data_IF_973572706313
#
_entry.id   IF_973572706313
#
_cell.length_a   1.000
_cell.length_b   1.000
_cell.length_c   1.000
_cell.angle_alpha   90.00
_cell.angle_beta   90.00
_cell.angle_gamma   90.00
#
_symmetry.space_group_name_H-M   'P 1'
#
loop_
_entity.id
_entity.type
_entity.pdbx_description
1 polymer ?
#
# COMPACT_ATOMS: atom_id res chain seq x y z
N UNK A 1 2.20 -6.19 -16.33
CA UNK A 1 2.87 -4.66 -16.38
C UNK A 1 2.39 -3.58 -14.89
N UNK A 2 3.77 -2.70 -14.46
CA UNK A 2 3.62 -1.77 -13.50
C UNK A 2 3.10 -0.24 -13.83
N UNK A 3 3.04 0.24 -12.73
CA UNK A 3 3.25 1.87 -12.76
C UNK A 3 3.45 2.61 -11.72
N UNK A 4 4.02 3.74 -11.94
CA UNK A 4 4.71 4.44 -10.69
C UNK A 4 3.43 5.40 -10.80
N UNK A 5 3.09 5.91 -9.83
CA UNK A 5 1.78 6.21 -9.16
C UNK A 5 2.31 6.85 -7.54
N UNK A 6 2.10 8.52 -7.79
CA UNK A 6 2.52 9.85 -6.87
C UNK A 6 0.67 10.20 -6.42
N UNK A 7 0.88 9.11 -4.95
CA UNK A 7 -0.52 9.29 -4.29
C UNK A 7 0.20 10.39 -3.25
N UNK A 8 0.74 11.38 -3.03
CA UNK A 8 1.45 12.49 -2.11
C UNK A 8 1.80 13.41 -2.93
N UNK A 9 1.54 15.01 -2.58
CA UNK A 9 2.92 15.86 -2.93
C UNK A 9 4.11 15.97 -2.11
N UNK A 10 5.04 16.02 -2.81
CA UNK A 10 6.72 16.03 -1.95
C UNK A 10 7.24 14.78 -1.76
N UNK A 11 6.23 13.83 -2.12
CA UNK A 11 6.80 11.91 -1.55
C UNK A 11 6.86 10.94 -2.54
N UNK A 12 7.96 10.37 -2.78
CA UNK A 12 8.62 9.24 -3.87
C UNK A 12 7.15 9.08 -4.10
N UNK A 13 7.15 7.96 -5.44
CA UNK A 13 5.93 7.47 -5.64
C UNK A 13 5.85 5.87 -4.88
N UNK A 14 4.73 5.08 -5.53
CA UNK A 14 4.65 3.81 -4.98
C UNK A 14 4.62 3.02 -6.49
N UNK A 15 5.10 1.86 -6.58
CA UNK A 15 4.65 0.92 -7.73
C UNK A 15 3.19 0.21 -7.55
N UNK A 16 2.60 0.19 -8.65
CA UNK A 16 0.92 -0.48 -8.81
C UNK A 16 1.09 -1.66 -9.72
N UNK A 17 0.98 -2.54 -9.33
CA UNK A 17 1.34 -3.66 -10.40
C UNK A 17 -0.27 -4.45 -10.61
N UNK A 18 -0.26 -5.22 -11.63
CA UNK A 18 -1.45 -5.58 -11.98
C UNK A 18 -1.47 -6.95 -10.95
N UNK A 19 -2.59 -7.11 -10.32
CA UNK A 19 -2.76 -8.68 -9.88
C UNK A 19 -3.35 -9.80 -10.69
N UNK A 20 -4.42 -10.68 -9.70
CA UNK A 20 -5.21 -12.07 -9.88
C UNK A 20 -6.37 -10.88 -10.93
N UNK A 21 -6.34 -11.01 -12.24
CA UNK A 21 -7.79 -10.41 -13.29
C UNK A 21 -7.83 -9.54 -12.87
N UNK A 22 -6.67 -8.51 -13.22
CA UNK A 22 -6.57 -6.88 -13.32
C UNK A 22 -5.39 -6.40 -14.25
N UNK A 23 -5.53 -5.27 -14.96
CA UNK A 23 -4.62 -4.97 -15.78
C UNK A 23 -3.89 -3.60 -14.73
N UNK A 24 -2.98 -3.39 -15.65
CA UNK A 24 -2.69 -1.44 -14.63
C UNK A 24 -3.18 -0.64 -14.22
N UNK A 25 -4.10 -0.22 -15.67
CA UNK A 25 -5.03 0.63 -14.96
C UNK A 25 -5.81 0.40 -13.75
N UNK A 26 -6.51 -0.85 -13.85
CA UNK A 26 -7.64 -0.91 -12.66
C UNK A 26 -6.49 -0.47 -11.64
N UNK A 27 -5.40 -1.32 -11.51
CA UNK A 27 -4.47 -1.80 -9.94
C UNK A 27 -4.17 0.48 -9.94
N UNK A 28 -4.25 1.17 -10.95
CA UNK A 28 -2.91 2.71 -10.85
C UNK A 28 -4.90 3.27 -10.39
N UNK A 29 -6.08 2.71 -10.26
CA UNK A 29 -7.65 3.55 -9.96
C UNK A 29 -7.62 2.72 -8.80
N UNK A 30 -6.91 1.47 -8.23
CA UNK A 30 -7.19 1.44 -6.78
C UNK A 30 -6.24 2.28 -5.85
N UNK A 31 -5.29 1.92 -6.54
CA UNK A 31 -4.34 3.05 -5.84
C UNK A 31 -4.66 4.81 -5.89
N UNK A 32 -5.11 5.00 -6.40
CA UNK A 32 -5.68 6.52 -6.43
C UNK A 32 -6.94 6.48 -5.57
N UNK A 33 -8.00 5.28 -5.51
CA UNK A 33 -9.12 5.42 -4.82
C UNK A 33 -8.49 5.56 -3.88
N UNK A 34 -7.72 5.23 -3.35
CA UNK A 34 -7.32 4.32 -1.92
C UNK A 34 -6.06 5.35 -1.33
N UNK A 35 -5.84 6.20 -1.50
CA UNK A 35 -5.10 7.39 -1.55
C UNK A 35 -5.40 8.50 0.18
N UNK A 36 -4.43 8.76 1.01
CA UNK A 36 -4.91 9.69 1.57
C UNK A 36 -4.25 11.03 1.89
N UNK A 37 -3.91 11.24 3.27
CA UNK A 37 -2.26 12.34 3.68
C UNK A 37 -1.60 11.66 3.28
N UNK A 38 -1.26 10.27 3.09
CA UNK A 38 0.00 9.98 3.48
C UNK A 38 0.02 8.87 1.80
N UNK A 39 1.59 8.95 1.62
CA UNK A 39 1.97 7.62 0.58
C UNK A 39 1.74 6.62 0.71
N UNK A 40 1.67 5.84 0.85
CA UNK A 40 0.93 4.64 1.56
C UNK A 40 -0.29 4.37 1.36
N UNK A 41 -0.77 4.08 0.49
CA UNK A 41 -2.11 3.51 0.37
C UNK A 41 -2.79 2.87 1.34
N UNK A 42 -4.30 3.64 2.11
CA UNK A 42 -4.77 3.52 3.19
C UNK A 42 -5.36 2.02 3.76
N UNK A 43 -5.76 1.00 2.64
CA UNK A 43 -5.48 -0.37 3.22
C UNK A 43 -4.38 -1.11 3.68
N UNK A 44 -3.26 -0.85 3.07
CA UNK A 44 -1.90 -0.97 3.15
C UNK A 44 -1.40 -0.69 4.63
N UNK A 45 -2.03 0.43 4.57
CA UNK A 45 -1.14 1.17 6.25
C UNK A 45 -1.88 0.23 7.60
N UNK A 46 -3.28 0.18 7.48
CA UNK A 46 -4.28 0.01 8.24
C UNK A 46 -4.01 -1.56 8.25
N UNK A 47 -3.50 -2.92 7.30
CA UNK A 47 -3.32 -4.09 8.06
C UNK A 47 -1.49 -3.91 8.23
N UNK A 48 -0.95 -2.84 8.11
CA UNK A 48 0.80 -2.98 8.60
C UNK A 48 0.68 -3.03 9.95
N UNK A 49 0.11 -2.03 10.95
CA UNK A 49 -0.03 -1.62 12.01
C UNK A 49 -0.59 -2.70 12.66
N UNK A 50 -1.45 -3.41 12.52
CA UNK A 50 -1.75 -4.69 13.47
C UNK A 50 -0.41 -5.81 13.03
N UNK A 51 -0.37 -6.26 11.67
CA UNK A 51 0.86 -7.16 11.91
C UNK A 51 2.23 -6.66 12.43
N UNK A 52 2.33 -5.73 13.02
CA UNK A 52 4.06 -5.42 13.22
C UNK A 52 3.44 -5.47 14.78
N UNK A 53 2.57 -5.17 15.18
CA UNK A 53 1.93 -5.04 16.85
C UNK A 53 2.21 -6.78 16.81
N UNK A 54 1.69 -7.20 16.00
CA UNK A 54 1.51 -9.13 16.66
C UNK A 54 3.14 -9.42 16.41
N UNK A 55 3.90 -9.27 15.73
CA UNK A 55 5.17 -9.72 15.58
C UNK A 55 6.01 -8.85 16.57
N UNK A 56 5.33 -8.26 16.72
CA UNK A 56 6.69 -7.48 18.24
C UNK A 56 5.93 -8.20 19.22
N UNK A 57 4.65 -8.63 19.82
CA UNK A 57 4.25 -9.07 21.05
C UNK A 57 4.52 -10.55 20.27
N UNK A 58 5.07 -11.80 19.37
CA UNK A 58 5.20 -12.73 19.55
C UNK A 58 6.78 -13.01 19.90
N UNK A 59 7.48 -12.07 19.19
CA UNK A 59 9.35 -11.63 19.89
C UNK A 59 9.52 -11.53 21.32
N UNK A 60 8.69 -10.85 21.75
CA UNK A 60 8.75 -10.81 23.69
C UNK A 60 8.32 -12.05 24.15
N UNK A 61 7.20 -12.49 23.38
CA UNK A 61 7.17 -14.03 24.30
C UNK A 61 7.72 -15.38 23.78
N UNK A 62 8.92 -14.97 23.15
CA UNK A 62 10.40 -15.99 22.73
C UNK A 62 11.08 -15.75 23.71
#
# INVERSE_FOLDING_TARGET
MAAWVWTSPGSGPVVAHAGWRTDSAAAVEVVMRSRGRWRTPEPLRRARSPAREARSAARAIR
#
